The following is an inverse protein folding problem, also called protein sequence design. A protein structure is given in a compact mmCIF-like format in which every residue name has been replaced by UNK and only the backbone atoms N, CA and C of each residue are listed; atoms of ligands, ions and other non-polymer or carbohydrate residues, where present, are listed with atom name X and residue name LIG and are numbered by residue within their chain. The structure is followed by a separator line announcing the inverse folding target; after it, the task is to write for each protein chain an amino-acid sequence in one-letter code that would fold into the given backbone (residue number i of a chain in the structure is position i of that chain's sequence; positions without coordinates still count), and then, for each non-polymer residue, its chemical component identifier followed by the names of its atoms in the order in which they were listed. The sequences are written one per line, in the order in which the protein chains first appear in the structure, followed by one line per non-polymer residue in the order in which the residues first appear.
data_IF_271886197560
#
_entry.id   IF_271886197560
#
_cell.length_a   1.000
_cell.length_b   1.000
_cell.length_c   1.000
_cell.angle_alpha   90.00
_cell.angle_beta   90.00
_cell.angle_gamma   90.00
#
_symmetry.space_group_name_H-M   'P 1'
#
loop_
_entity.id
_entity.type
_entity.pdbx_description
1 polymer ?
#
# COMPACT_ATOMS: atom_id res chain seq x y z
N UNK A 1 16.85 -32.43 22.96
CA UNK A 1 16.27 -31.38 22.21
C UNK A 1 15.16 -31.06 21.30
N UNK A 2 14.40 -31.57 21.69
CA UNK A 2 13.06 -32.68 20.58
C UNK A 2 11.61 -30.81 19.93
N UNK A 3 12.34 -30.68 19.18
CA UNK A 3 11.21 -29.51 18.58
C UNK A 3 10.00 -30.30 18.61
N UNK A 4 8.79 -29.99 19.31
CA UNK A 4 7.50 -30.33 19.66
C UNK A 4 6.61 -29.48 18.56
N UNK A 5 6.43 -30.02 16.94
CA UNK A 5 5.84 -29.28 16.06
C UNK A 5 4.59 -29.84 16.65
N UNK A 6 4.04 -28.92 17.34
CA UNK A 6 2.51 -28.97 17.10
C UNK A 6 1.47 -28.93 16.45
N UNK A 7 0.90 -29.72 15.61
CA UNK A 7 0.12 -29.73 14.64
C UNK A 7 -1.00 -29.77 15.22
N UNK A 8 -1.30 -28.18 15.63
CA UNK A 8 -2.67 -28.20 15.69
C UNK A 8 -4.16 -28.67 14.75
N UNK A 9 -5.53 -29.53 15.45
CA UNK A 9 -6.11 -30.05 14.36
C UNK A 9 -7.07 -28.70 14.40
N UNK A 10 -7.27 -28.39 13.17
CA UNK A 10 -8.17 -27.22 12.86
C UNK A 10 -9.32 -27.54 13.66
N UNK A 11 -9.68 -27.00 15.05
CA UNK A 11 -11.23 -27.20 15.29
C UNK A 11 -12.46 -26.63 14.21
N UNK A 12 -13.47 -27.35 14.21
CA UNK A 12 -14.23 -27.92 12.96
C UNK A 12 -14.95 -26.11 13.48
N UNK A 13 -15.12 -25.00 12.31
CA UNK A 13 -15.95 -23.78 12.34
C UNK A 13 -17.00 -24.24 12.93
N UNK A 14 -17.75 -24.43 14.14
CA UNK A 14 -19.10 -24.26 14.60
C UNK A 14 -19.49 -22.78 14.33
N UNK A 15 -20.19 -22.98 13.12
CA UNK A 15 -21.59 -21.29 13.33
C UNK A 15 -21.81 -21.53 13.93
N UNK A 16 -21.80 -19.90 15.24
CA UNK A 16 -22.66 -19.91 16.07
C UNK A 16 -24.19 -19.35 15.72
N UNK A 17 -24.47 -20.43 16.28
CA UNK A 17 -26.53 -20.51 16.25
C UNK A 17 -26.65 -19.22 16.57
N UNK A 18 -27.81 -18.53 15.34
CA UNK A 18 -28.19 -17.36 15.99
C UNK A 18 -28.85 -16.88 17.36
N UNK A 19 -28.30 -17.16 18.37
CA UNK A 19 -28.73 -17.21 19.82
C UNK A 19 -28.56 -15.85 20.03
N UNK A 20 -29.72 -15.01 20.46
CA UNK A 20 -29.36 -13.22 21.17
C UNK A 20 -28.39 -13.07 21.08
N UNK A 21 -28.00 -11.72 20.04
CA UNK A 21 -26.99 -11.02 19.80
C UNK A 21 -27.43 -10.07 21.12
N UNK A 22 -26.02 -10.93 22.30
CA UNK A 22 -25.96 -9.56 23.22
C UNK A 22 -25.13 -8.74 22.69
N UNK A 23 -25.46 -7.22 22.28
CA UNK A 23 -25.15 -6.51 22.21
C UNK A 23 -23.24 -6.07 22.98
N UNK A 24 -23.67 -6.39 24.22
CA UNK A 24 -22.73 -6.54 25.00
C UNK A 24 -20.83 -6.97 24.32
N UNK A 25 -21.13 -7.17 23.05
CA UNK A 25 -20.26 -8.27 22.54
C UNK A 25 -19.43 -6.87 20.98
N UNK A 26 -20.37 -5.94 20.98
CA UNK A 26 -20.17 -5.41 20.13
C UNK A 26 -19.46 -3.82 20.29
N UNK A 27 -17.81 -3.39 20.01
CA UNK A 27 -17.13 -2.74 20.30
C UNK A 27 -17.16 -1.46 19.11
N UNK A 28 -17.39 -0.16 19.22
CA UNK A 28 -17.50 0.72 18.41
C UNK A 28 -16.51 1.46 19.02
N UNK A 29 -14.99 1.24 18.79
CA UNK A 29 -13.83 1.79 18.92
C UNK A 29 -13.11 1.56 17.80
N UNK A 30 -12.57 2.80 17.00
CA UNK A 30 -12.03 2.47 15.36
C UNK A 30 -10.64 1.88 15.46
N UNK A 31 -9.93 2.72 17.15
CA UNK A 31 -8.62 2.50 17.20
C UNK A 31 -8.44 1.03 17.95
N UNK A 32 -9.09 0.42 18.68
CA UNK A 32 -9.25 -1.01 19.37
C UNK A 32 -9.71 -2.20 18.18
N UNK A 33 -10.41 -1.30 17.55
CA UNK A 33 -10.72 -2.63 16.38
C UNK A 33 -9.80 -2.83 15.68
N UNK A 34 -8.79 -1.69 15.25
CA UNK A 34 -7.60 -1.65 13.93
C UNK A 34 -6.40 -2.74 14.96
N UNK A 35 -6.67 -2.76 16.22
CA UNK A 35 -5.76 -3.21 16.84
C UNK A 35 -6.14 -4.68 17.44
N UNK A 36 -7.43 -4.97 17.35
CA UNK A 36 -7.80 -6.44 17.91
C UNK A 36 -7.40 -7.02 16.54
N UNK A 37 -8.02 -6.56 15.32
CA UNK A 37 -7.42 -7.04 14.03
C UNK A 37 -5.70 -7.35 13.50
N UNK A 38 -4.89 -6.47 13.89
CA UNK A 38 -3.34 -6.54 14.28
C UNK A 38 -3.22 -7.98 14.56
N UNK A 39 -3.18 -7.82 16.02
CA UNK A 39 -3.09 -9.20 16.90
C UNK A 39 -3.72 -10.21 16.39
N UNK A 40 -4.92 -10.37 15.36
CA UNK A 40 -5.29 -11.77 15.15
C UNK A 40 -4.72 -11.66 13.66
N UNK A 41 -4.61 -11.19 12.93
CA UNK A 41 -3.47 -11.27 11.58
C UNK A 41 -1.88 -11.65 12.01
N UNK A 42 -1.64 -10.78 13.24
CA UNK A 42 -0.35 -11.32 14.22
C UNK A 42 0.17 -12.87 14.19
N UNK A 43 -1.01 -13.55 14.99
CA UNK A 43 -1.29 -14.33 15.23
C UNK A 43 -1.52 -15.76 14.05
N UNK A 44 -2.41 -15.66 13.32
CA UNK A 44 -2.36 -16.31 11.80
C UNK A 44 -0.98 -15.99 11.45
N UNK A 45 -0.26 -15.03 11.45
CA UNK A 45 1.04 -15.29 10.41
C UNK A 45 2.19 -15.92 11.28
N UNK A 46 1.84 -15.99 12.38
CA UNK A 46 3.16 -16.93 13.48
C UNK A 46 2.77 -17.99 13.52
N UNK A 47 1.10 -18.40 12.92
CA UNK A 47 1.14 -19.91 12.60
C UNK A 47 1.73 -20.19 11.63
N UNK A 48 1.44 -19.31 10.77
CA UNK A 48 1.76 -19.63 9.17
C UNK A 48 3.15 -19.64 9.16
N UNK A 49 3.78 -19.27 9.24
CA UNK A 49 5.35 -18.99 9.84
C UNK A 49 5.72 -20.01 10.28
N UNK A 50 5.14 -20.56 11.82
CA UNK A 50 6.27 -21.52 11.66
C UNK A 50 7.01 -21.33 13.37
N UNK A 51 7.07 -19.98 13.63
CA UNK A 51 7.93 -19.26 15.06
C UNK A 51 7.48 -20.07 16.11
N UNK A 52 9.11 -20.59 16.71
CA UNK A 52 8.99 -21.32 17.64
C UNK A 52 8.82 -20.60 18.66
N UNK A 53 7.52 -20.64 19.38
CA UNK A 53 6.78 -20.07 20.42
C UNK A 53 7.32 -20.89 21.99
N UNK A 54 7.62 -20.48 22.84
CA UNK A 54 7.92 -21.12 24.07
C UNK A 54 6.44 -21.90 24.66
N UNK A 55 6.73 -23.05 25.02
CA UNK A 55 5.26 -23.81 25.36
C UNK A 55 4.63 -23.02 26.95
N UNK A 56 5.05 -22.12 27.31
CA UNK A 56 4.53 -21.24 28.47
C UNK A 56 3.63 -20.21 27.75
N UNK A 57 4.14 -19.61 27.05
CA UNK A 57 3.38 -18.65 25.54
C UNK A 57 2.38 -19.05 25.07
N UNK A 58 2.22 -20.01 24.73
CA UNK A 58 1.18 -20.51 23.64
C UNK A 58 -0.09 -20.38 23.48
N UNK A 59 -0.56 -20.18 25.26
CA UNK A 59 -1.61 -19.71 25.48
C UNK A 59 -2.00 -18.30 24.73
N UNK A 60 -1.14 -17.43 24.51
CA UNK A 60 -0.70 -16.11 23.63
C UNK A 60 -1.63 -16.37 22.54
N UNK A 61 -1.00 -17.56 21.62
CA UNK A 61 -1.77 -17.78 20.40
C UNK A 61 -3.38 -17.91 20.45
N UNK A 62 -4.05 -18.06 21.49
CA UNK A 62 -5.61 -18.24 21.26
C UNK A 62 -5.76 -16.88 22.07
N UNK A 63 -6.57 -16.28 21.08
CA UNK A 63 -7.06 -14.98 21.04
C UNK A 63 -8.33 -15.02 21.95
N UNK A 64 -8.52 -15.80 22.19
CA UNK A 64 -9.84 -16.03 23.55
C UNK A 64 -10.88 -15.34 23.31
N UNK A 65 -11.49 -14.13 24.69
CA UNK A 65 -12.66 -13.96 24.93
C UNK A 65 -12.38 -12.09 23.91
N UNK A 66 -11.20 -12.05 23.91
CA UNK A 66 -10.57 -11.02 23.08
C UNK A 66 -11.07 -11.40 21.56
N UNK A 67 -10.61 -12.37 20.90
CA UNK A 67 -11.34 -12.80 19.94
C UNK A 67 -12.68 -12.67 19.13
N UNK A 68 -13.25 -12.91 20.12
CA UNK A 68 -15.31 -13.00 20.52
C UNK A 68 -15.88 -11.49 20.07
N UNK A 69 -14.70 -10.21 20.62
CA UNK A 69 -15.16 -9.12 20.11
C UNK A 69 -15.22 -8.71 18.85
N UNK A 70 -16.17 -8.07 18.26
CA UNK A 70 -16.70 -7.89 16.71
C UNK A 70 -16.92 -6.14 16.88
N UNK A 71 -16.51 -5.74 15.57
CA UNK A 71 -16.57 -4.97 15.02
C UNK A 71 -18.58 -4.28 14.80
N UNK A 72 -18.71 -3.28 14.52
CA UNK A 72 -20.30 -2.94 14.02
C UNK A 72 -20.21 -3.74 12.46
N UNK A 73 -21.18 -3.94 12.17
CA UNK A 73 -20.84 -4.15 10.71
C UNK A 73 -21.25 -2.88 10.02
N UNK A 74 -20.85 -2.11 9.19
CA UNK A 74 -21.55 -0.97 8.25
C UNK A 74 -23.26 -0.98 7.88
N UNK A 75 -23.49 -1.85 7.69
CA UNK A 75 -24.82 -2.26 7.42
C UNK A 75 -25.79 -2.11 8.67
N UNK A 76 -25.50 -2.45 10.19
CA UNK A 76 -26.11 -2.57 11.02
C UNK A 76 -26.23 -1.21 12.34
N UNK A 77 -27.23 -0.77 12.52
CA UNK A 77 -27.74 0.21 13.50
C UNK A 77 -27.01 0.15 15.21
N UNK A 78 -26.51 -1.45 14.94
CA UNK A 78 -26.24 -1.78 16.34
C UNK A 78 -24.75 -0.63 16.82
N UNK A 79 -24.81 0.37 17.90
CA UNK A 79 -24.65 1.16 18.32
C UNK A 79 -23.50 0.55 19.60
N UNK A 80 -22.60 0.34 18.90
CA UNK A 80 -21.62 -0.71 19.73
C UNK A 80 -21.06 0.27 21.44
N UNK A 81 -20.67 -0.65 22.24
CA UNK A 81 -20.32 -0.25 23.34
C UNK A 81 -18.85 0.37 22.95
N UNK A 82 -18.15 1.61 24.19
CA UNK A 82 -17.10 1.71 24.11
C UNK A 82 -16.33 0.47 25.20
N UNK A 83 -14.95 0.32 24.31
CA UNK A 83 -14.52 -1.21 25.12
C UNK A 83 -14.09 -0.72 26.66
N UNK A 84 -13.79 -1.49 27.58
CA UNK A 84 -13.03 -1.52 28.92
C UNK A 84 -12.00 -1.61 29.22
N UNK A 85 -11.12 -0.37 30.09
CA UNK A 85 -10.04 -0.64 30.35
C UNK A 85 -9.15 -1.53 30.47
N UNK A 86 -9.91 -2.85 31.09
CA UNK A 86 -9.27 -4.39 31.08
C UNK A 86 -8.92 -4.41 29.87
N UNK A 87 -9.99 -4.83 28.87
CA UNK A 87 -10.19 -4.96 27.50
C UNK A 87 -8.49 -4.28 26.61
N UNK A 88 -8.60 -2.78 26.67
CA UNK A 88 -7.63 -2.21 25.98
C UNK A 88 -5.94 -2.75 26.81
N UNK A 89 -6.27 -2.76 28.08
CA UNK A 89 -5.03 -3.01 28.84
C UNK A 89 -4.26 -4.69 28.24
N UNK A 90 -5.61 -5.24 28.03
CA UNK A 90 -5.35 -6.66 27.76
C UNK A 90 -5.50 -7.18 26.50
N UNK A 91 -5.29 -5.99 25.67
CA UNK A 91 -5.51 -6.18 24.34
C UNK A 91 -3.70 -6.10 23.96
N UNK A 92 -3.81 -4.85 24.68
CA UNK A 92 -1.85 -4.01 24.43
C UNK A 92 -0.66 -5.09 24.74
N UNK A 93 -1.14 -5.59 26.44
CA UNK A 93 -0.54 -6.17 26.30
C UNK A 93 0.04 -7.31 25.81
N UNK A 94 -0.76 -8.09 25.66
CA UNK A 94 -0.77 -9.69 24.60
C UNK A 94 -0.08 -8.89 23.26
N UNK A 95 -0.70 -7.79 22.67
CA UNK A 95 -0.01 -7.01 21.23
C UNK A 95 1.67 -7.18 21.60
N UNK A 96 1.96 -6.58 22.82
CA UNK A 96 3.33 -5.74 23.19
C UNK A 96 4.22 -7.16 23.18
N UNK A 97 3.66 -8.38 23.76
CA UNK A 97 4.19 -9.47 23.95
C UNK A 97 4.55 -10.57 22.62
N UNK A 98 3.73 -10.85 21.88
CA UNK A 98 3.66 -11.29 20.76
C UNK A 98 4.30 -10.05 19.79
N UNK A 99 4.72 -9.05 20.27
CA UNK A 99 5.32 -8.43 19.04
C UNK A 99 6.97 -8.52 19.64
N UNK A 100 7.11 -9.06 21.02
CA UNK A 100 8.79 -9.16 21.33
C UNK A 100 9.32 -10.11 21.24
N UNK A 101 8.42 -11.71 21.08
CA UNK A 101 8.60 -12.75 20.06
C UNK A 101 8.63 -13.00 18.86
N UNK A 102 8.52 -11.71 18.16
CA UNK A 102 9.17 -11.59 17.05
C UNK A 102 10.36 -11.29 16.90
N UNK A 103 11.22 -12.24 16.04
CA UNK A 103 12.03 -11.32 15.47
C UNK A 103 12.24 -10.28 14.55
N UNK A 104 13.47 -9.58 14.19
CA UNK A 104 13.28 -8.48 13.17
C UNK A 104 13.16 -8.85 11.86
N UNK A 105 13.44 -10.13 11.43
CA UNK A 105 12.75 -10.41 10.10
C UNK A 105 11.52 -10.83 10.00
N UNK A 106 10.91 -11.94 10.97
CA UNK A 106 9.94 -12.23 11.08
C UNK A 106 8.59 -10.86 11.32
N UNK A 107 9.18 -9.98 11.82
CA UNK A 107 8.36 -8.20 12.03
C UNK A 107 7.69 -7.97 10.69
N UNK A 108 9.37 -7.90 9.75
CA UNK A 108 9.40 -7.18 8.50
C UNK A 108 8.37 -7.96 7.40
N UNK A 109 8.62 -9.18 7.64
CA UNK A 109 7.61 -10.40 6.88
C UNK A 109 6.09 -9.66 7.38
N UNK A 110 5.79 -9.67 8.53
CA UNK A 110 4.36 -9.48 9.17
C UNK A 110 4.01 -8.03 8.28
N UNK A 111 4.45 -6.74 8.31
CA UNK A 111 4.48 -5.56 8.24
C UNK A 111 4.27 -5.79 6.26
N UNK A 112 4.89 -6.43 6.13
CA UNK A 112 5.00 -6.84 4.51
C UNK A 112 3.81 -7.36 4.01
N UNK A 113 3.41 -8.25 4.85
CA UNK A 113 1.68 -9.26 4.65
C UNK A 113 0.91 -8.15 4.92
N UNK A 114 0.67 -7.53 5.91
CA UNK A 114 -0.30 -6.26 6.69
C UNK A 114 -0.36 -5.58 4.90
N UNK A 115 0.77 -5.20 4.57
CA UNK A 115 0.46 -4.29 3.22
C UNK A 115 0.14 -4.99 1.50
N UNK A 116 0.00 -6.06 1.58
CA UNK A 116 -0.44 -6.89 0.37
C UNK A 116 -1.73 -6.46 -0.06
N UNK A 117 -2.37 -6.66 0.97
CA UNK A 117 -3.73 -5.90 0.35
C UNK A 117 -4.03 -4.70 -0.34
N UNK A 118 -3.40 -3.43 0.12
CA UNK A 118 -2.92 -2.30 -0.67
C UNK A 118 -2.39 -2.53 -1.79
N UNK A 119 -0.75 -3.19 -1.89
CA UNK A 119 -0.13 -3.97 -2.74
C UNK A 119 -0.71 -4.20 -4.20
N UNK A 120 -1.99 -4.57 -3.29
CA UNK A 120 -2.58 -5.89 -4.86
C UNK A 120 -3.76 -4.86 -5.17
N UNK A 121 -4.71 -4.11 -4.49
CA UNK A 121 -5.91 -3.71 -4.48
C UNK A 121 -5.62 -2.11 -5.33
N UNK A 122 -4.62 -1.69 -4.78
CA UNK A 122 -4.28 -0.37 -5.75
C UNK A 122 -3.67 0.09 -6.87
N UNK A 123 -2.43 -0.91 -7.63
CA UNK A 123 -3.08 -0.96 -9.45
C UNK A 123 -4.07 -1.23 -9.64
N UNK A 124 -4.58 -2.38 -8.74
CA UNK A 124 -6.12 -2.53 -9.79
C UNK A 124 -7.05 -1.69 -10.01
N UNK A 125 -7.35 -0.94 -8.87
CA UNK A 125 -7.97 0.41 -8.69
C UNK A 125 -7.42 1.62 -9.84
N UNK A 126 -6.07 1.63 -9.43
CA UNK A 126 -5.91 2.80 -10.45
C UNK A 126 -5.81 2.60 -12.15
N UNK A 127 -5.38 1.10 -12.05
CA UNK A 127 -5.43 0.92 -13.42
C UNK A 127 -7.06 0.64 -13.95
N UNK A 128 -7.79 0.31 -13.92
CA UNK A 128 -9.75 0.71 -13.85
C UNK A 128 -9.44 1.86 -14.57
N UNK A 129 -9.00 3.46 -13.23
CA UNK A 129 -9.16 4.26 -13.13
C UNK A 129 -8.81 4.60 -14.40
N UNK A 130 -7.50 4.45 -15.21
CA UNK A 130 -7.36 4.81 -15.94
C UNK A 130 -7.77 4.22 -17.02
N UNK A 131 -8.11 2.84 -17.63
CA UNK A 131 -9.25 2.19 -18.38
C UNK A 131 -10.66 2.70 -19.09
N UNK A 132 -10.90 3.40 -17.20
CA UNK A 132 -12.04 4.23 -17.75
C UNK A 132 -11.95 5.54 -18.15
N UNK A 133 -10.59 6.13 -17.78
CA UNK A 133 -10.94 7.51 -18.54
C UNK A 133 -10.46 7.63 -20.01
N UNK A 134 -10.18 6.72 -20.41
CA UNK A 134 -9.84 6.50 -22.03
C UNK A 134 -10.91 5.94 -22.57
N UNK A 135 -11.66 5.16 -21.74
CA UNK A 135 -12.96 5.07 -22.74
C UNK A 135 -14.00 5.80 -22.37
N UNK A 136 -14.15 7.24 -21.60
CA UNK A 136 -14.79 8.02 -20.69
C UNK A 136 -14.52 9.29 -22.41
N UNK A 137 -13.26 8.90 -22.78
CA UNK A 137 -13.38 10.18 -23.90
C UNK A 137 -13.90 9.92 -25.17
N UNK A 138 -14.07 8.62 -25.34
CA UNK A 138 -15.60 8.09 -26.50
C UNK A 138 -16.69 8.40 -26.35
N UNK A 139 -16.79 8.98 -24.82
CA UNK A 139 -18.93 9.13 -25.05
C UNK A 139 -18.61 10.77 -24.79
N UNK A 140 -18.13 11.20 -24.36
CA UNK A 140 -17.59 12.76 -23.99
C UNK A 140 -17.49 13.58 -25.12
N UNK A 141 -17.72 15.09 -25.01
CA UNK A 141 -17.47 16.16 -26.19
C UNK A 141 -15.64 16.42 -26.04
N UNK A 142 -15.08 16.96 -26.86
CA UNK A 142 -13.65 16.96 -27.44
C UNK A 142 -13.38 18.04 -26.19
N UNK A 143 -14.15 19.30 -25.47
CA UNK A 143 -14.14 20.14 -24.37
C UNK A 143 -13.14 19.14 -23.55
N UNK A 144 -13.65 17.96 -22.88
CA UNK A 144 -13.35 17.69 -21.71
C UNK A 144 -12.34 16.55 -22.14
N UNK A 145 -11.84 16.24 -23.28
CA UNK A 145 -10.79 15.33 -23.18
C UNK A 145 -9.32 15.68 -22.69
N UNK A 146 -9.17 17.01 -22.61
CA UNK A 146 -7.95 17.12 -21.48
C UNK A 146 -7.94 16.71 -20.20
N UNK A 147 -9.07 16.36 -19.10
CA UNK A 147 -9.98 15.75 -18.31
C UNK A 147 -9.28 15.00 -17.66
N UNK A 148 -10.20 14.19 -19.23
CA UNK A 148 -9.44 12.61 -19.37
C UNK A 148 -8.07 11.76 -19.39
N UNK A 149 -7.51 13.16 -20.61
CA UNK A 149 -5.76 12.98 -20.26
C UNK A 149 -5.05 13.25 -19.18
N UNK A 150 -5.32 13.91 -18.17
CA UNK A 150 -5.19 14.41 -16.81
C UNK A 150 -5.35 13.11 -16.12
N UNK A 151 -6.17 12.70 -15.98
CA UNK A 151 -7.42 11.82 -15.18
C UNK A 151 -6.01 10.33 -15.79
N UNK A 152 -5.84 10.13 -16.78
CA UNK A 152 -5.24 9.00 -17.69
C UNK A 152 -3.00 9.54 -16.77
N UNK A 153 -3.00 10.58 -17.10
CA UNK A 153 -1.63 11.01 -16.77
C UNK A 153 -1.24 10.49 -15.26
N UNK A 154 -2.02 11.02 -14.12
CA UNK A 154 -2.12 10.72 -13.13
C UNK A 154 -2.08 9.42 -12.69
N UNK A 155 -3.03 8.45 -13.39
CA UNK A 155 -3.04 7.13 -12.64
C UNK A 155 -2.13 6.10 -13.63
N UNK A 156 -1.40 6.35 -14.40
CA UNK A 156 -0.16 6.25 -15.43
C UNK A 156 1.28 5.97 -14.45
N UNK A 157 0.88 7.25 -14.06
CA UNK A 157 1.79 7.93 -13.07
C UNK A 157 1.99 7.68 -11.43
N UNK A 158 1.36 7.19 -11.29
CA UNK A 158 0.38 6.36 -9.83
C UNK A 158 1.06 4.92 -10.00
N UNK A 159 0.61 4.45 -11.42
CA UNK A 159 0.95 3.38 -11.69
C UNK A 159 2.54 2.30 -12.12
N UNK A 160 3.31 3.96 -11.98
CA UNK A 160 4.39 3.28 -12.59
C UNK A 160 5.33 3.39 -10.96
N UNK A 161 4.92 4.42 -10.24
CA UNK A 161 5.08 3.94 -8.52
C UNK A 161 5.02 3.01 -8.11
N UNK A 162 3.62 2.60 -7.94
CA UNK A 162 3.22 1.19 -7.62
C UNK A 162 3.92 0.32 -8.06
N UNK A 163 4.37 0.14 -9.32
CA UNK A 163 5.31 -1.09 -10.53
C UNK A 163 6.47 -0.82 -9.32
N UNK A 164 7.36 0.28 -9.55
CA UNK A 164 8.82 0.17 -8.81
C UNK A 164 8.46 -0.25 -7.26
N UNK A 165 7.47 0.24 -6.46
CA UNK A 165 7.50 -0.17 -4.91
C UNK A 165 7.25 -1.71 -5.15
N UNK A 166 6.67 -2.41 -5.78
CA UNK A 166 6.74 -3.48 -5.66
C UNK A 166 7.29 -4.47 -6.72
N UNK A 167 8.41 -3.90 -7.08
CA UNK A 167 9.19 -4.57 -7.94
C UNK A 167 10.73 -4.59 -6.63
N UNK A 168 11.09 -3.49 -5.66
CA UNK A 168 11.36 -3.26 -5.00
C UNK A 168 11.32 -4.38 -3.35
N UNK A 169 9.40 -4.37 -3.20
CA UNK A 169 9.10 -5.68 -2.18
C UNK A 169 9.33 -6.82 -2.86
N UNK A 170 9.43 -7.18 -4.09
CA UNK A 170 9.45 -8.89 -4.35
C UNK A 170 11.23 -8.81 -4.42
N UNK A 171 11.64 -7.89 -4.79
CA UNK A 171 13.38 -7.95 -5.13
C UNK A 171 14.15 -8.41 -3.25
N UNK A 172 13.17 -8.05 -2.52
CA UNK A 172 14.28 -8.96 -1.14
C UNK A 172 14.84 -7.59 -0.84
N UNK A 173 15.07 -6.27 -1.74
CA UNK A 173 16.57 -5.88 -1.39
C UNK A 173 16.33 -4.93 -0.33
N UNK A 174 17.09 -5.01 0.66
CA UNK A 174 17.63 -4.36 1.87
C UNK A 174 17.79 -3.00 1.31
N UNK A 175 17.03 -2.42 0.99
CA UNK A 175 17.01 -1.05 0.53
C UNK A 175 16.64 -0.34 2.13
N UNK A 176 17.50 0.39 2.62
CA UNK A 176 17.17 0.76 4.16
C UNK A 176 16.16 2.16 4.15
N UNK A 177 16.43 2.74 2.78
CA UNK A 177 15.41 3.55 2.64
C UNK A 177 13.83 3.34 2.20
N UNK A 178 13.41 2.11 2.22
CA UNK A 178 12.44 1.80 1.51
C UNK A 178 12.01 1.49 3.31
N UNK A 179 11.04 1.49 3.75
CA UNK A 179 10.42 1.16 4.73
C UNK A 179 9.12 0.72 4.33
N UNK A 180 8.58 -0.49 3.91
CA UNK A 180 7.37 -0.85 3.30
C UNK A 180 6.34 -0.44 4.61
N UNK A 181 6.96 -0.81 5.67
CA UNK A 181 5.50 -0.79 6.82
C UNK A 181 5.10 0.77 6.95
N UNK A 182 5.82 2.00 6.39
CA UNK A 182 5.17 3.44 6.52
C UNK A 182 4.18 3.51 5.38
N UNK A 183 3.25 3.17 5.49
CA UNK A 183 1.62 3.34 4.47
C UNK A 183 1.71 4.98 4.20
N UNK A 184 2.42 5.81 5.00
CA UNK A 184 2.27 7.60 4.79
C UNK A 184 3.71 7.68 3.56
N UNK A 185 5.40 7.48 4.14
CA UNK A 185 5.27 6.70 3.04
C UNK A 185 5.62 6.33 1.53
N UNK A 186 4.49 5.07 1.23
CA UNK A 186 4.03 4.54 0.44
C UNK A 186 2.99 5.50 -0.45
N UNK A 187 2.13 5.89 0.06
CA UNK A 187 1.10 7.06 -0.38
C UNK A 187 1.66 8.41 -0.84
N UNK A 188 2.86 8.93 -0.07
CA UNK A 188 3.52 10.37 -0.59
C UNK A 188 4.11 9.48 -2.00
N UNK A 189 4.87 8.96 -2.23
CA UNK A 189 5.43 8.04 -3.01
C UNK A 189 4.64 8.26 -4.51
N UNK A 190 3.41 7.40 -4.08
CA UNK A 190 2.47 7.20 -5.03
C UNK A 190 1.71 8.43 -5.64
N UNK A 191 1.48 9.30 -4.66
CA UNK A 191 1.55 11.21 -5.35
C UNK A 191 2.04 11.61 -5.98
N UNK A 192 3.69 11.19 -5.46
CA UNK A 192 4.58 12.10 -6.56
C UNK A 192 4.70 11.13 -8.01
N UNK A 193 4.77 9.84 -8.06
CA UNK A 193 4.79 9.18 -9.42
C UNK A 193 4.07 9.93 -10.28
N UNK A 194 2.17 9.98 -9.25
CA UNK A 194 1.48 10.69 -10.31
C UNK A 194 1.79 12.55 -10.45
N UNK A 195 2.07 13.04 -10.25
CA UNK A 195 2.41 14.39 -9.92
C UNK A 195 3.40 14.48 -10.81
N UNK A 196 4.49 13.79 -10.85
CA UNK A 196 5.83 13.71 -11.87
C UNK A 196 5.11 12.90 -13.13
N UNK A 197 4.51 12.25 -13.32
CA UNK A 197 4.14 11.66 -14.67
C UNK A 197 2.49 13.14 -15.15
N UNK A 198 2.08 13.22 -14.53
CA UNK A 198 1.38 14.96 -14.97
C UNK A 198 1.71 15.59 -15.74
N UNK A 199 2.89 16.70 -14.30
CA UNK A 199 3.88 17.61 -14.64
C UNK A 199 4.81 17.33 -15.66
N UNK A 200 5.79 16.15 -16.29
CA UNK A 200 6.69 16.13 -17.08
C UNK A 200 5.76 15.80 -18.75
N UNK A 201 4.51 14.97 -18.53
CA UNK A 201 4.21 14.25 -20.10
C UNK A 201 2.90 15.11 -20.23
N UNK A 202 2.34 16.20 -19.64
CA UNK A 202 1.18 16.96 -20.16
C UNK A 202 2.19 18.04 -21.42
N UNK A 203 2.77 18.75 -21.03
CA UNK A 203 3.51 18.97 -22.62
C UNK A 203 3.86 18.53 -23.97
N UNK A 204 4.13 17.36 -23.71
CA UNK A 204 4.32 16.56 -25.04
C UNK A 204 3.16 15.28 -25.62
N UNK A 205 2.40 15.11 -24.72
CA UNK A 205 1.42 13.85 -24.95
C UNK A 205 0.18 13.97 -25.08
N UNK A 206 -0.21 15.70 -25.04
CA UNK A 206 -2.04 15.93 -25.60
C UNK A 206 -2.50 15.19 -26.73
N UNK A 207 -1.42 16.17 -27.97
CA UNK A 207 -1.54 15.66 -29.51
C UNK A 207 -1.68 14.28 -29.68
N UNK A 208 -1.12 13.48 -29.14
CA UNK A 208 -0.38 12.15 -29.24
C UNK A 208 -1.71 11.63 -29.02
N UNK A 209 -2.06 11.48 -27.75
CA UNK A 209 -3.18 11.10 -27.39
C UNK A 209 -4.77 11.42 -28.38
N UNK A 210 -4.93 12.19 -28.10
CA UNK A 210 -6.22 12.82 -29.36
C UNK A 210 -5.98 12.12 -30.52
N UNK A 211 -4.62 12.10 -31.16
CA UNK A 211 -4.70 11.16 -32.37
C UNK A 211 -5.01 9.68 -32.10
N UNK A 212 -4.34 9.39 -31.23
CA UNK A 212 -4.63 7.93 -30.25
C UNK A 212 -5.96 7.49 -30.67
N UNK A 213 -7.01 8.55 -29.73
CA UNK A 213 -8.40 8.33 -29.80
C UNK A 213 -8.98 8.38 -31.02
N UNK A 214 -8.59 9.23 -31.87
CA UNK A 214 -9.61 9.18 -33.21
C UNK A 214 -9.09 8.27 -33.58
N UNK A 215 -7.77 7.36 -34.01
CA UNK A 215 -7.37 6.15 -34.68
C UNK A 215 -8.10 5.06 -34.07
N UNK A 216 -8.45 4.83 -32.90
CA UNK A 216 -8.80 4.35 -32.08
C UNK A 216 -10.32 4.17 -32.47
N UNK A 217 -11.15 5.53 -32.53
CA UNK A 217 -12.83 5.44 -33.05
C UNK A 217 -13.01 5.44 -34.54
N UNK A 218 -12.11 5.71 -35.28
CA UNK A 218 -12.42 5.72 -36.91
C UNK A 218 -11.69 4.31 -37.60
N UNK A 219 -11.30 3.49 -36.35
CA UNK A 219 -10.63 2.10 -36.96
C UNK A 219 -9.78 2.10 -38.27
N UNK A 220 -8.89 3.65 -38.18
CA UNK A 220 -7.67 4.06 -39.44
C UNK A 220 -6.61 2.61 -39.10
N UNK A 221 -6.51 2.56 -40.17
CA UNK A 221 -5.18 1.74 -40.30
C UNK A 221 -3.81 2.74 -40.17
N UNK A 222 -2.85 2.51 -38.78
CA UNK A 222 -1.90 3.12 -38.98
C UNK A 222 -0.69 2.65 -39.32
N UNK A 223 0.76 3.39 -39.20
CA UNK A 223 1.56 2.85 -39.72
C UNK A 223 2.48 2.30 -38.43
N UNK A 224 3.06 1.15 -38.76
CA UNK A 224 3.62 0.66 -37.04
C UNK A 224 4.70 1.42 -36.55
N UNK A 225 5.53 2.02 -37.27
CA UNK A 225 6.52 2.65 -36.94
C UNK A 225 5.71 4.66 -35.83
N UNK A 226 4.47 4.88 -36.77
CA UNK A 226 3.89 6.43 -35.78
C UNK A 226 3.44 5.27 -34.40
N UNK A 227 2.46 4.57 -34.85
CA UNK A 227 2.07 3.90 -33.07
C UNK A 227 3.06 3.25 -32.41
N UNK A 228 4.51 3.05 -32.41
CA UNK A 228 5.52 2.93 -31.79
C UNK A 228 5.57 4.12 -30.79
N UNK A 229 5.62 5.11 -31.17
CA UNK A 229 6.28 6.29 -30.94
C UNK A 229 5.08 7.05 -30.32
N UNK A 230 3.58 6.98 -30.58
CA UNK A 230 2.46 7.09 -30.37
C UNK A 230 2.60 6.95 -28.69
N UNK A 231 2.81 5.18 -28.55
CA UNK A 231 2.39 4.09 -27.83
C UNK A 231 3.83 4.92 -27.00
N UNK A 232 4.75 4.77 -27.08
CA UNK A 232 5.98 5.61 -25.97
C UNK A 232 5.79 6.17 -25.35
N UNK A 233 5.26 7.56 -26.37
CA UNK A 233 4.82 9.39 -25.66
C UNK A 233 3.52 8.66 -24.57
N UNK A 234 2.89 7.97 -24.57
CA UNK A 234 1.63 7.67 -24.16
C UNK A 234 1.90 6.83 -22.44
N UNK A 235 3.48 6.13 -22.75
CA UNK A 235 3.39 5.33 -21.61
C UNK A 235 4.39 6.18 -20.83
N UNK A 236 5.46 7.22 -21.32
CA UNK A 236 5.83 8.49 -20.61
C UNK A 236 5.67 8.38 -19.01
N UNK A 237 4.04 9.07 -18.78
CA UNK A 237 4.26 9.17 -17.62
C UNK A 237 4.31 8.01 -16.34
N UNK A 238 4.07 6.65 -16.90
CA UNK A 238 4.34 5.58 -16.36
C UNK A 238 5.77 5.45 -16.07
N UNK A 239 6.94 5.47 -17.12
CA UNK A 239 8.39 5.54 -16.81
C UNK A 239 8.64 6.58 -15.59
N UNK A 240 8.03 7.86 -16.05
CA UNK A 240 8.41 8.79 -14.82
C UNK A 240 8.05 7.99 -13.36
N UNK A 241 6.72 8.15 -13.30
CA UNK A 241 6.27 7.23 -12.43
C UNK A 241 7.27 6.64 -11.54
N UNK A 242 7.42 5.40 -12.46
CA UNK A 242 8.48 3.69 -12.19
C UNK A 242 9.86 5.02 -11.50
N UNK A 243 10.35 5.73 -12.12
CA UNK A 243 11.55 6.46 -11.62
C UNK A 243 11.96 7.13 -10.42
N UNK A 244 10.80 7.08 -9.54
CA UNK A 244 10.74 8.36 -8.67
C UNK A 244 11.68 8.27 -7.72
N UNK A 245 12.10 7.46 -6.92
CA UNK A 245 13.90 7.79 -6.85
C UNK A 245 14.99 8.28 -7.47
N UNK A 246 14.95 8.36 -8.50
CA UNK A 246 16.05 9.00 -9.38
C UNK A 246 15.85 10.53 -9.61
N UNK A 247 14.27 10.59 -10.06
CA UNK A 247 13.77 11.98 -10.29
C UNK A 247 14.01 12.39 -8.68
N UNK A 248 13.61 11.86 -7.15
CA UNK A 248 13.82 12.86 -6.08
C UNK A 248 15.43 12.74 -5.70
N UNK A 249 16.39 12.33 -6.41
CA UNK A 249 17.87 12.06 -5.92
C UNK A 249 18.26 13.25 -7.22
N UNK A 250 17.51 13.58 -8.44
CA UNK A 250 17.99 14.67 -9.43
C UNK A 250 17.35 16.15 -8.77
N UNK A 251 16.18 15.62 -8.04
CA UNK A 251 15.60 17.69 -8.06
C UNK A 251 16.33 17.64 -6.41
N UNK A 252 17.16 16.73 -5.61
CA UNK A 252 17.87 17.19 -4.76
C UNK A 252 18.91 18.05 -4.87
N UNK A 253 19.56 16.80 -5.95
CA UNK A 253 20.78 17.58 -6.46
C UNK A 253 20.86 19.05 -7.24
N UNK A 254 19.63 19.11 -7.59
CA UNK A 254 19.17 20.33 -8.50
C UNK A 254 19.11 21.76 -7.10
N UNK A 255 18.46 20.99 -6.13
CA UNK A 255 18.14 22.20 -5.04
C UNK A 255 19.34 22.24 -4.56
N UNK A 256 20.34 21.18 -4.60
CA UNK A 256 21.89 21.56 -3.48
C UNK A 256 22.39 22.46 -4.50
N UNK A 257 22.50 22.15 -5.76
CA UNK A 257 23.12 22.87 -6.76
C UNK A 257 23.06 24.60 -6.56
N UNK A 258 21.97 24.59 -6.63
CA UNK A 258 21.21 26.04 -7.00
C UNK A 258 21.57 26.84 -4.94
N UNK A 259 21.30 25.89 -4.23
CA UNK A 259 21.69 25.79 -2.72
C UNK A 259 23.11 26.72 -2.89
N UNK A 260 24.06 25.83 -3.39
CA UNK A 260 25.40 26.62 -3.41
C UNK A 260 25.37 27.77 -4.39
N UNK A 261 25.03 27.99 -5.47
CA UNK A 261 25.32 29.15 -5.99
C UNK A 261 24.28 30.29 -5.42
N UNK A 262 23.48 29.91 -4.71
CA UNK A 262 22.69 31.10 -3.43
C UNK A 262 23.62 30.96 -1.79
N UNK A 263 24.77 30.18 -2.17
CA UNK A 263 25.85 30.42 -0.84
C UNK A 263 25.66 29.73 0.58
N UNK A 264 24.39 28.68 0.12
CA UNK A 264 24.58 27.73 1.39
C UNK A 264 25.61 27.20 1.29
N UNK A 265 26.56 26.99 2.35
CA UNK A 265 27.69 26.33 2.39
C UNK A 265 27.38 24.49 2.30
N UNK A 266 28.01 23.70 1.59
CA UNK A 266 27.63 22.43 1.74
C UNK A 266 27.69 22.07 2.92
N UNK A 267 26.51 21.24 2.98
CA UNK A 267 26.26 20.60 4.12
C UNK A 267 27.57 19.44 4.60
N UNK A 268 28.66 20.01 5.11
CA UNK A 268 29.79 18.99 5.87
C UNK A 268 29.02 17.67 6.23
N UNK A 269 28.88 16.79 5.88
CA UNK A 269 28.54 15.52 6.77
C UNK A 269 29.31 15.22 7.61
N UNK A 270 28.96 15.65 9.02
CA UNK A 270 30.13 15.64 10.05
C UNK A 270 29.80 13.91 10.26
N UNK A 271 31.16 13.64 9.82
CA UNK A 271 31.59 12.40 10.15
C UNK A 271 31.15 12.42 11.95
N UNK A 272 30.29 12.06 12.38
CA UNK A 272 29.88 11.25 13.75
C UNK A 272 31.15 9.82 14.00
N UNK A 273 32.16 9.74 13.46
CA UNK A 273 33.43 8.75 14.18
C UNK A 273 33.56 9.70 15.26
N UNK A 274 32.66 9.26 16.30
CA UNK A 274 32.53 9.38 17.98
C UNK A 274 32.32 7.85 18.63
N UNK A 275 33.28 7.56 18.69
CA UNK A 275 33.42 5.76 19.26
C UNK A 275 33.37 4.88 18.83
#
# INVERSE_FOLDING_TARGET
MSDVVVQMQPDPIQRPSETLVNGNYVINDRKFNQLQSTLTDLCHFMQREGVSIPPEKAHLLVVGKIGRLRKPRFWSRETGRVPTEAEWGALETRLQELHSLLGEPCRRGFYISQSKRLLIWMPLVIMVGAVASLFATSFIDERWHLYCYIAWLMALGALGSIAYISMNALSLQKDITFDIGNKRLLVIRILLGAMFGLILALPFGFGNFESFIRTLRNNTPSDAATDAKTAATLLMPFVFGFSTTLVLTIINRLVDAIGVIFGKPPTSQSSNMSH
#
